data_IF_109932011644
#
_entry.id   IF_109932011644
#
_cell.length_a   1.000
_cell.length_b   1.000
_cell.length_c   1.000
_cell.angle_alpha   90.00
_cell.angle_beta   90.00
_cell.angle_gamma   90.00
#
_symmetry.space_group_name_H-M   'P 1'
#
loop_
_entity.id
_entity.type
_entity.pdbx_description
1 polymer ?
#
# COMPACT_ATOMS: atom_id res chain seq x y z
N UNK A 1 -8.51 -2.28 -7.09
CA UNK A 1 -7.26 -1.53 -7.60
C UNK A 1 -7.44 -0.47 -8.44
N UNK A 2 -8.97 -0.05 -8.85
CA UNK A 2 -8.97 1.06 -9.76
C UNK A 2 -8.80 2.84 -8.67
N UNK A 3 -9.14 2.21 -7.94
CA UNK A 3 -9.59 3.74 -6.61
C UNK A 3 -8.26 3.48 -6.31
N UNK A 4 -7.50 2.45 -5.49
CA UNK A 4 -5.92 2.74 -5.09
C UNK A 4 -5.05 3.77 -5.85
N UNK A 5 -5.08 2.99 -7.59
CA UNK A 5 -4.37 3.88 -8.60
C UNK A 5 -5.01 5.25 -8.54
N UNK A 6 -6.23 5.54 -8.41
CA UNK A 6 -6.99 7.05 -9.03
C UNK A 6 -6.03 7.59 -7.25
N UNK A 7 -6.04 7.02 -6.62
CA UNK A 7 -5.59 8.39 -5.10
C UNK A 7 -4.48 8.26 -5.46
N UNK A 8 -3.37 7.33 -5.83
CA UNK A 8 -1.72 7.51 -6.04
C UNK A 8 -1.24 8.72 -7.20
N UNK A 9 -2.12 8.49 -8.27
CA UNK A 9 -2.27 9.52 -9.31
C UNK A 9 -2.41 10.84 -9.18
N UNK A 10 -3.38 11.08 -8.12
CA UNK A 10 -3.78 12.32 -7.60
C UNK A 10 -2.73 12.77 -6.60
N UNK A 11 -2.04 12.26 -6.02
CA UNK A 11 -0.90 12.74 -5.19
C UNK A 11 0.08 13.55 -5.91
N UNK A 12 0.45 14.75 -4.99
CA UNK A 12 0.89 15.52 -5.48
C UNK A 12 2.18 16.39 -4.35
N UNK A 13 1.94 16.27 -3.46
CA UNK A 13 2.58 16.79 -2.46
C UNK A 13 2.85 15.13 -1.14
N UNK A 14 2.62 14.08 -0.50
CA UNK A 14 2.90 13.01 0.15
C UNK A 14 1.65 11.99 -0.32
N UNK A 15 2.06 10.98 0.18
CA UNK A 15 1.59 9.90 -0.31
C UNK A 15 2.01 9.16 1.35
N UNK A 16 1.32 8.35 1.60
CA UNK A 16 1.11 7.42 3.06
C UNK A 16 0.54 5.99 2.65
N UNK A 17 0.69 5.02 2.44
CA UNK A 17 0.90 4.06 2.32
C UNK A 17 0.82 2.87 3.30
N UNK A 18 -0.24 1.77 3.66
CA UNK A 18 -0.40 0.94 4.34
C UNK A 18 -0.94 -0.63 3.59
N UNK A 19 -0.04 -1.67 3.04
CA UNK A 19 -0.15 -2.14 2.08
C UNK A 19 0.60 -3.87 2.14
N UNK A 20 -0.28 -4.78 1.83
CA UNK A 20 0.34 -5.85 1.63
C UNK A 20 1.32 -6.43 0.51
N UNK A 21 2.21 -7.20 0.68
CA UNK A 21 3.03 -7.89 -0.72
C UNK A 21 2.67 -7.91 -2.20
N UNK A 22 1.21 -8.42 -2.05
CA UNK A 22 0.16 -8.91 -3.30
C UNK A 22 -0.42 -7.57 -3.62
N UNK A 23 -0.28 -6.76 -2.80
CA UNK A 23 -0.33 -5.29 -3.41
C UNK A 23 0.49 -4.35 -4.41
N UNK A 24 1.62 -4.18 -3.45
CA UNK A 24 2.96 -3.61 -3.76
C UNK A 24 3.20 -4.03 -4.99
N UNK A 25 3.15 -5.17 -5.77
CA UNK A 25 3.94 -5.42 -7.32
C UNK A 25 2.83 -4.91 -7.88
N UNK A 26 1.62 -4.41 -7.82
CA UNK A 26 0.47 -4.03 -9.04
C UNK A 26 0.74 -2.53 -8.62
N UNK A 27 0.89 -1.72 -7.63
CA UNK A 27 1.46 -0.37 -7.48
C UNK A 27 2.57 0.43 -7.95
N UNK A 28 3.64 -1.03 -7.75
CA UNK A 28 5.11 -0.12 -7.44
C UNK A 28 5.98 0.63 -8.63
N UNK A 29 5.13 0.87 -10.15
CA UNK A 29 5.86 1.25 -11.13
C UNK A 29 4.76 2.89 -10.60
N UNK A 30 3.68 2.64 -10.46
CA UNK A 30 3.37 3.88 -9.98
C UNK A 30 3.39 4.80 -9.23
N UNK A 31 4.18 4.26 -7.73
CA UNK A 31 4.54 4.37 -7.20
C UNK A 31 5.80 5.39 -6.95
N UNK A 32 6.85 4.53 -8.15
CA UNK A 32 7.93 5.34 -8.50
C UNK A 32 7.91 6.28 -8.98
N UNK A 33 6.87 6.53 -10.04
CA UNK A 33 6.84 7.66 -11.36
C UNK A 33 6.42 8.89 -9.98
N UNK A 34 5.19 8.42 -9.42
CA UNK A 34 5.04 10.00 -8.42
C UNK A 34 6.40 10.36 -7.36
N UNK A 35 7.24 9.15 -7.13
CA UNK A 35 8.68 9.81 -6.58
C UNK A 35 9.37 10.58 -7.19
N UNK A 36 9.16 10.31 -8.69
CA UNK A 36 10.14 11.10 -9.89
C UNK A 36 9.51 12.44 -9.97
N UNK A 37 8.06 12.43 -9.80
CA UNK A 37 7.72 13.80 -9.79
C UNK A 37 7.68 14.41 -8.69
N UNK A 38 8.63 14.06 -7.60
CA UNK A 38 8.83 14.66 -6.70
C UNK A 38 7.70 14.74 -5.53
N UNK A 39 6.72 13.63 -4.85
CA UNK A 39 5.93 13.47 -4.61
C UNK A 39 6.61 12.59 -3.06
N UNK A 40 6.60 13.06 -1.97
CA UNK A 40 7.01 12.21 -0.56
C UNK A 40 6.48 10.91 -0.47
N UNK A 41 7.03 9.86 -0.09
CA UNK A 41 6.36 8.51 -0.34
C UNK A 41 6.84 8.18 0.90
N UNK A 42 5.76 7.73 2.15
CA UNK A 42 6.14 6.96 2.92
C UNK A 42 5.09 5.64 3.46
N UNK A 43 5.78 4.26 3.23
CA UNK A 43 5.27 2.99 3.36
C UNK A 43 4.99 1.93 4.76
N UNK A 44 3.81 1.68 4.95
CA UNK A 44 3.96 0.33 5.68
C UNK A 44 3.56 -0.84 4.84
N UNK A 45 4.88 -1.71 5.02
CA UNK A 45 5.03 -2.73 4.20
C UNK A 45 4.45 -4.21 4.99
N UNK A 46 3.64 -5.21 5.13
CA UNK A 46 3.17 -6.32 5.14
C UNK A 46 3.35 -7.32 4.37
N UNK A 47 4.29 -8.13 4.92
CA UNK A 47 4.65 -9.35 4.17
C UNK A 47 5.88 -9.40 3.00
N UNK A 48 6.82 -8.23 3.29
CA UNK A 48 7.36 -7.68 1.96
C UNK A 48 9.02 -7.31 2.58
N UNK A 49 9.77 -7.87 3.06
CA UNK A 49 11.08 -7.50 3.66
C UNK A 49 11.72 -7.09 3.32
N UNK A 50 11.64 -7.39 1.86
CA UNK A 50 12.86 -7.03 1.21
C UNK A 50 12.73 -5.95 0.11
N UNK A 51 11.33 -5.58 0.14
CA UNK A 51 10.84 -4.76 -0.85
C UNK A 51 10.68 -2.93 -0.22
N UNK A 52 11.11 -1.70 -0.99
CA UNK A 52 11.59 -0.34 -0.36
C UNK A 52 10.58 0.22 -1.55
N UNK A 53 10.07 0.82 -1.04
CA UNK A 53 8.83 2.23 -1.82
C UNK A 53 8.89 3.71 -0.88
N UNK A 54 9.17 4.75 -1.07
CA UNK A 54 9.39 5.89 -0.44
C UNK A 54 10.53 5.04 0.88
N UNK A 55 9.96 5.97 1.98
CA UNK A 55 10.63 5.71 3.50
C UNK A 55 9.57 4.74 4.04
N UNK A 56 10.13 3.28 3.50
CA UNK A 56 9.55 2.35 4.17
C UNK A 56 9.77 1.98 5.72
N UNK A 57 8.84 1.41 6.04
CA UNK A 57 8.93 0.68 7.37
C UNK A 57 8.12 -0.60 6.98
N UNK A 58 9.09 -2.03 7.77
CA UNK A 58 8.69 -3.00 7.44
C UNK A 58 7.86 -3.56 8.89
N UNK A 59 6.40 -3.88 8.71
CA UNK A 59 5.69 -4.35 9.32
C UNK A 59 6.06 -6.36 9.79
N UNK A 60 7.33 -6.44 10.43
CA UNK A 60 7.99 -7.68 10.60
C UNK A 60 7.28 -8.45 11.55
N UNK A 61 6.25 -8.10 12.56
CA UNK A 61 6.09 -8.44 13.84
C UNK A 61 4.77 -9.97 13.79
N UNK A 62 4.78 -10.42 12.84
CA UNK A 62 3.71 -11.50 13.12
C UNK A 62 4.20 -12.82 12.22
N UNK A 63 4.61 -13.50 12.78
CA UNK A 63 4.84 -15.10 12.40
C UNK A 63 3.32 -15.58 11.60
N UNK A 64 3.81 -15.75 10.22
CA UNK A 64 2.98 -15.50 9.45
C UNK A 64 1.65 -16.94 9.12
N UNK A 65 1.81 -17.76 10.62
CA UNK A 65 0.78 -18.97 10.20
C UNK A 65 -0.33 -18.01 11.37
N UNK A 66 -0.72 -17.18 11.89
CA UNK A 66 -1.79 -17.07 12.83
C UNK A 66 -2.79 -15.87 12.20
N UNK A 67 -2.00 -14.97 11.45
CA UNK A 67 -2.68 -14.05 10.40
C UNK A 67 -3.50 -14.74 9.53
N UNK A 68 -2.90 -15.38 8.67
CA UNK A 68 -3.35 -15.58 7.37
C UNK A 68 -4.29 -17.05 7.44
N UNK A 69 -4.64 -17.54 8.65
CA UNK A 69 -5.66 -18.78 8.68
C UNK A 69 -6.99 -17.70 9.59
N UNK A 70 -6.87 -16.48 10.14
CA UNK A 70 -7.87 -15.85 10.49
C UNK A 70 -8.21 -14.59 10.02
N UNK A 71 -7.65 -13.87 9.19
CA UNK A 71 -8.56 -13.03 8.66
C UNK A 71 -7.85 -13.18 7.36
N UNK A 72 -8.94 -13.42 6.71
CA UNK A 72 -9.52 -13.95 4.80
C UNK A 72 -9.41 -12.16 3.90
N UNK A 73 -8.75 -10.88 4.60
CA UNK A 73 -8.90 -9.46 4.24
C UNK A 73 -8.13 -8.93 4.67
N UNK A 74 -7.33 -8.24 4.02
CA UNK A 74 -6.37 -7.35 4.49
C UNK A 74 -6.39 -5.73 4.35
N UNK A 75 -6.43 -5.38 5.07
CA UNK A 75 -6.70 -3.27 5.65
C UNK A 75 -5.72 -2.93 4.47
N UNK A 76 -5.91 -2.45 3.89
CA UNK A 76 -5.24 -1.29 3.14
C UNK A 76 -5.50 0.16 3.26
N UNK A 77 -4.39 1.03 3.22
CA UNK A 77 -5.24 2.30 3.71
C UNK A 77 -4.27 3.13 2.87
N UNK A 78 -4.47 4.12 2.12
CA UNK A 78 -3.79 5.35 1.83
C UNK A 78 -4.00 6.57 1.59
N UNK A 79 -3.53 7.59 1.93
CA UNK A 79 -3.77 8.68 2.30
C UNK A 79 -2.66 9.87 1.57
N UNK A 80 -3.48 10.94 0.71
CA UNK A 80 -2.81 11.88 0.08
C UNK A 80 -2.65 13.25 0.36
N UNK A 81 -2.03 13.95 0.53
CA UNK A 81 -2.16 15.30 0.50
C UNK A 81 -2.96 15.85 1.77
N UNK A 82 -2.66 15.11 2.73
CA UNK A 82 -3.60 15.65 4.16
C UNK A 82 -5.02 15.32 3.59
N UNK A 83 -5.53 15.68 2.08
CA UNK A 83 -7.09 16.05 1.81
C UNK A 83 -7.76 14.20 1.82
N UNK A 84 -7.24 13.27 1.60
CA UNK A 84 -8.08 11.93 1.22
C UNK A 84 -7.09 10.96 1.69
N UNK A 85 -7.95 10.22 2.52
CA UNK A 85 -8.07 8.51 3.01
C UNK A 85 -8.56 7.62 1.88
N UNK A 86 -8.47 6.92 1.36
CA UNK A 86 -8.88 5.33 0.81
C UNK A 86 -8.79 4.47 1.86
N UNK A 87 -9.87 3.83 2.04
CA UNK A 87 -9.44 2.43 3.52
C UNK A 87 -10.65 1.65 2.71
N UNK A 88 -9.48 0.66 2.31
CA UNK A 88 -9.95 -1.08 1.61
C UNK A 88 -9.67 -1.92 2.14
N UNK A 89 -10.23 -3.35 2.26
CA UNK A 89 -10.35 -4.40 2.49
C UNK A 89 -9.93 -5.10 1.15
N UNK A 90 -9.14 -5.85 1.14
CA UNK A 90 -8.31 -6.78 -0.21
C UNK A 90 -8.22 -8.01 0.35
N UNK A 91 -9.29 -9.03 -0.47
CA UNK A 91 -9.23 -10.23 0.05
C UNK A 91 -8.49 -10.86 -1.57
N UNK A 92 -8.14 -11.79 -1.46
CA UNK A 92 -7.55 -12.87 -2.73
C UNK A 92 -8.39 -13.15 -3.24
N UNK A 93 -9.28 -13.62 -2.58
CA UNK A 93 -10.53 -14.03 -3.14
C UNK A 93 -11.99 -13.03 -4.01
N UNK A 94 -11.27 -11.76 -4.08
CA UNK A 94 -12.25 -10.87 -4.36
C UNK A 94 -11.93 -10.88 -6.02
N UNK A 95 -12.65 -11.56 -6.90
CA UNK A 95 -13.34 -11.47 -8.51
C UNK A 95 -14.38 -10.28 -8.41
N UNK A 96 -13.85 -9.25 -8.60
CA UNK A 96 -14.45 -8.21 -9.41
C UNK A 96 -13.60 -7.16 -10.50
#
# INVERSE_FOLDING_TARGET
>A
MKEISNIIERAQEELWVSIWEGQVNKIESLIHRKEEEGVHIFSILFGAPRTKIGTTFHHNYMTSHVVKESMGAHLTVIARDGKEVLIANFSDNSTS
#
